data_IF_787322484673
#
_entry.id   IF_787322484673
#
_cell.length_a   1.000
_cell.length_b   1.000
_cell.length_c   1.000
_cell.angle_alpha   90.00
_cell.angle_beta   90.00
_cell.angle_gamma   90.00
#
_symmetry.space_group_name_H-M   'P 1'
#
loop_
_entity.id
_entity.type
_entity.pdbx_description
1 polymer ?
#
# COMPACT_ATOMS: atom_id res chain seq x y z
N UNK A 1 3.11 16.56 50.73
CA UNK A 1 4.48 16.46 50.93
C UNK A 1 4.82 16.98 52.12
N UNK A 2 5.60 16.50 52.73
CA UNK A 2 6.77 16.27 54.12
C UNK A 2 7.79 17.20 53.80
N UNK A 3 8.36 18.10 54.43
CA UNK A 3 10.19 18.67 54.30
C UNK A 3 10.88 17.89 53.64
N UNK A 4 11.67 17.59 52.69
CA UNK A 4 13.03 16.99 52.48
C UNK A 4 12.22 15.84 51.58
N UNK A 5 10.64 15.23 51.17
CA UNK A 5 10.53 14.78 50.34
C UNK A 5 10.90 14.84 48.58
N UNK A 6 11.29 13.94 48.04
CA UNK A 6 11.15 14.12 46.37
C UNK A 6 10.49 13.31 46.06
N UNK A 7 10.02 13.79 45.17
CA UNK A 7 9.32 12.72 44.09
C UNK A 7 10.11 11.61 42.96
N UNK A 8 10.03 10.72 42.39
CA UNK A 8 10.67 10.33 41.19
C UNK A 8 10.84 11.20 39.81
N UNK A 9 11.38 10.85 39.17
CA UNK A 9 11.53 11.68 38.01
C UNK A 9 10.62 11.34 36.64
N UNK A 10 9.07 12.32 36.72
CA UNK A 10 8.17 11.54 36.06
C UNK A 10 8.48 12.48 34.43
N UNK A 11 7.90 11.63 33.62
CA UNK A 11 7.82 12.09 32.07
C UNK A 11 6.28 11.83 31.71
N UNK A 12 4.95 12.82 30.97
CA UNK A 12 3.93 12.08 30.93
C UNK A 12 4.07 12.41 29.46
N UNK A 13 3.73 11.64 28.73
CA UNK A 13 3.21 11.82 26.88
C UNK A 13 2.26 11.98 26.55
N UNK A 14 1.17 11.71 27.81
CA UNK A 14 -0.26 12.12 26.82
C UNK A 14 -0.79 13.13 27.94
N UNK A 15 -0.47 14.01 29.05
CA UNK A 15 -0.79 14.83 30.11
C UNK A 15 -0.02 16.08 30.24
N UNK A 16 -0.31 17.32 30.46
CA UNK A 16 -0.17 18.38 30.90
C UNK A 16 -0.21 18.13 32.36
N UNK A 17 0.86 18.34 33.11
CA UNK A 17 0.78 18.51 35.02
C UNK A 17 0.82 19.83 35.65
N UNK A 18 -0.52 20.11 35.97
CA UNK A 18 -0.86 21.48 36.66
C UNK A 18 -0.70 21.36 38.18
N UNK A 19 0.30 22.48 38.52
CA UNK A 19 0.18 22.05 40.39
C UNK A 19 0.02 23.69 41.15
N UNK A 20 -0.69 23.61 41.46
CA UNK A 20 -1.03 24.91 42.94
C UNK A 20 -0.51 24.95 44.30
N UNK A 21 0.38 25.89 44.29
CA UNK A 21 1.14 25.56 45.44
C UNK A 21 -0.30 26.51 46.69
N UNK A 22 -0.89 25.33 47.65
CA UNK A 22 -1.32 25.83 48.99
C UNK A 22 -0.92 26.64 49.85
N UNK A 23 0.25 26.01 50.32
CA UNK A 23 0.96 25.98 51.99
C UNK A 23 2.38 25.24 51.36
N UNK A 24 3.24 26.28 51.69
CA UNK A 24 4.93 25.96 52.11
C UNK A 24 5.69 25.89 50.75
N UNK A 25 6.71 25.56 50.56
CA UNK A 25 7.87 25.54 49.58
C UNK A 25 8.43 24.51 48.83
N UNK A 26 8.26 24.87 47.34
CA UNK A 26 8.76 23.54 47.05
C UNK A 26 9.58 24.06 45.42
N UNK A 27 10.64 22.87 45.33
CA UNK A 27 11.81 23.35 44.18
C UNK A 27 11.15 22.39 43.31
N UNK A 28 10.86 22.47 42.30
CA UNK A 28 10.55 21.96 40.66
C UNK A 28 11.65 22.12 39.85
N UNK A 29 11.96 20.56 39.28
CA UNK A 29 13.13 21.05 38.32
C UNK A 29 12.62 20.65 37.19
N UNK A 30 12.36 21.19 36.00
CA UNK A 30 11.79 20.92 34.68
C UNK A 30 12.70 20.80 33.99
N UNK A 31 13.19 19.48 33.17
CA UNK A 31 14.32 19.27 32.34
C UNK A 31 15.18 20.05 32.49
N UNK A 32 15.94 19.50 34.13
CA UNK A 32 17.02 19.98 34.86
C UNK A 32 17.05 21.51 35.13
N UNK A 33 15.92 22.75 34.65
CA UNK A 33 15.91 23.43 35.29
C UNK A 33 14.96 23.46 36.28
N UNK A 34 15.69 24.25 38.02
CA UNK A 34 15.07 24.45 38.83
C UNK A 34 14.53 25.79 38.67
N UNK A 35 13.35 25.80 39.27
CA UNK A 35 12.21 26.67 40.05
C UNK A 35 11.61 26.21 41.36
N UNK A 36 12.20 27.37 42.17
CA UNK A 36 11.37 27.09 43.46
C UNK A 36 10.13 28.33 43.61
N UNK A 37 9.19 27.63 44.03
CA UNK A 37 7.31 27.76 44.34
C UNK A 37 7.35 28.48 45.58
N UNK A 38 6.15 29.05 45.67
CA UNK A 38 5.52 29.61 46.96
C UNK A 38 4.29 29.61 47.10
N UNK A 39 3.57 29.51 48.16
CA UNK A 39 1.96 29.73 48.28
C UNK A 39 1.82 30.38 47.01
N UNK A 40 0.23 30.51 46.47
CA UNK A 40 -0.27 30.41 45.40
C UNK A 40 0.96 30.59 44.07
N UNK A 41 1.61 30.38 44.13
CA UNK A 41 2.26 29.74 42.93
C UNK A 41 1.54 28.63 42.08
N UNK A 42 1.61 29.32 40.75
CA UNK A 42 1.08 28.30 39.81
C UNK A 42 2.13 27.29 38.67
N UNK A 43 2.53 26.06 38.76
CA UNK A 43 3.29 25.07 38.18
C UNK A 43 2.77 24.57 36.89
N UNK A 44 3.14 24.97 35.45
CA UNK A 44 3.00 24.42 34.79
C UNK A 44 3.50 23.58 33.84
N UNK A 45 3.65 22.42 33.39
CA UNK A 45 4.97 21.24 33.17
C UNK A 45 3.96 20.72 31.62
N UNK A 46 4.46 21.45 30.42
CA UNK A 46 3.88 21.04 29.11
C UNK A 46 4.09 19.35 29.35
N UNK A 47 3.95 18.76 28.17
CA UNK A 47 3.80 17.43 27.54
C UNK A 47 5.35 16.93 27.59
N UNK A 48 5.45 15.79 27.29
CA UNK A 48 6.89 15.07 27.35
C UNK A 48 8.36 15.76 28.32
N UNK A 49 7.96 17.21 29.01
CA UNK A 49 8.93 17.53 30.09
C UNK A 49 9.22 16.52 31.05
N UNK A 50 10.38 16.46 31.54
CA UNK A 50 10.45 15.64 32.78
C UNK A 50 10.82 16.68 33.79
N UNK A 51 10.19 16.26 34.79
CA UNK A 51 10.31 17.19 36.14
C UNK A 51 10.50 16.44 37.37
N UNK A 52 10.59 17.07 38.34
CA UNK A 52 11.12 15.94 40.06
C UNK A 52 10.55 17.11 40.94
N UNK A 53 9.91 16.65 41.99
CA UNK A 53 9.66 17.61 42.90
C UNK A 53 10.11 17.37 44.17
N UNK A 54 10.97 18.50 44.57
CA UNK A 54 12.00 18.66 45.98
C UNK A 54 10.80 19.34 46.99
N UNK A 55 10.13 18.88 48.05
CA UNK A 55 9.18 19.70 49.24
C UNK A 55 10.92 20.48 49.82
N UNK A 56 10.64 21.79 50.25
CA UNK A 56 11.73 22.37 50.87
C UNK A 56 11.10 22.92 52.41
N UNK A 57 9.52 22.75 52.73
CA UNK A 57 8.92 22.72 53.76
C UNK A 57 7.84 21.86 53.93
N UNK A 58 6.90 21.50 54.94
CA UNK A 58 5.50 21.52 54.61
C UNK A 58 4.65 21.51 53.40
N UNK A 59 4.91 20.76 51.92
CA UNK A 59 4.12 21.42 51.25
C UNK A 59 2.82 20.87 50.86
N UNK A 60 1.23 21.40 51.03
CA UNK A 60 0.13 21.22 50.25
C UNK A 60 -0.07 21.90 49.10
N UNK A 61 -0.49 20.95 48.05
CA UNK A 61 -0.93 21.14 46.96
C UNK A 61 -1.91 21.04 46.22
N UNK A 62 -2.34 21.16 44.47
CA UNK A 62 -3.09 20.69 43.92
C UNK A 62 -2.55 20.41 43.01
N UNK A 63 -2.43 18.91 42.84
CA UNK A 63 -2.14 18.56 41.08
C UNK A 63 -3.28 17.82 40.21
N UNK A 64 -3.25 18.43 39.74
CA UNK A 64 -4.25 18.06 38.08
C UNK A 64 -3.56 17.95 36.98
N UNK A 65 -4.06 16.25 36.47
CA UNK A 65 -3.37 16.16 35.11
C UNK A 65 -4.31 16.74 34.09
N UNK A 66 -4.17 17.19 33.16
CA UNK A 66 -5.25 17.77 32.16
C UNK A 66 -4.57 16.87 30.99
N UNK A 67 -5.51 15.91 30.66
CA UNK A 67 -5.13 15.10 29.63
C UNK A 67 -5.01 15.79 28.08
N UNK A 68 -3.87 16.23 27.91
CA UNK A 68 -3.63 16.69 26.38
C UNK A 68 -5.14 15.85 25.37
N UNK A 69 -5.59 16.58 25.32
CA UNK A 69 -6.12 15.96 23.65
C UNK A 69 -4.72 16.37 23.07
N UNK A 70 -3.69 15.76 22.87
CA UNK A 70 -2.82 15.25 21.40
C UNK A 70 -3.58 15.21 20.88
N UNK A 71 -3.87 16.43 20.01
CA UNK A 71 -5.00 17.12 18.89
C UNK A 71 -4.71 15.27 18.27
N UNK A 72 -5.99 14.30 18.24
CA UNK A 72 -5.81 13.13 17.51
C UNK A 72 -5.65 13.38 16.26
N UNK A 73 -4.19 12.96 15.86
CA UNK A 73 -4.08 13.38 14.81
C UNK A 73 -5.06 12.95 13.64
N UNK A 74 -5.50 13.77 13.61
CA UNK A 74 -6.66 14.19 12.62
C UNK A 74 -6.53 13.40 11.32
N UNK A 75 -6.56 11.77 11.79
CA UNK A 75 -6.52 11.09 9.65
C UNK A 75 -7.19 11.44 8.99
N UNK A 76 -6.53 11.22 8.07
CA UNK A 76 -7.38 12.19 7.01
C UNK A 76 -7.14 11.11 5.46
N UNK A 77 -7.61 11.22 4.59
CA UNK A 77 -7.08 10.26 2.95
C UNK A 77 -5.58 11.34 2.30
N UNK A 78 -4.99 10.07 2.29
CA UNK A 78 -3.39 10.43 1.78
C UNK A 78 -3.09 10.29 0.62
N UNK A 79 -2.32 11.63 0.30
CA UNK A 79 -1.61 11.96 -1.47
C UNK A 79 -0.66 11.48 -1.01
N UNK A 80 0.30 11.22 -2.16
CA UNK A 80 1.31 11.30 -2.28
C UNK A 80 2.58 11.70 -2.92
N UNK A 81 3.80 12.70 -2.67
CA UNK A 81 4.47 12.34 -4.04
C UNK A 81 4.66 11.37 -4.79
N UNK A 82 4.99 12.21 -6.18
CA UNK A 82 5.57 11.11 -7.70
C UNK A 82 6.54 10.68 -6.76
N UNK A 83 6.16 8.86 -7.27
CA UNK A 83 7.48 7.81 -6.63
C UNK A 83 8.01 6.84 -8.23
N UNK A 84 8.72 7.74 -8.73
CA UNK A 84 8.98 7.23 -10.34
C UNK A 84 9.86 6.47 -10.45
N UNK A 85 9.88 5.21 -11.18
CA UNK A 85 11.07 4.66 -11.07
C UNK A 85 11.40 4.05 -12.91
N UNK A 86 12.90 4.55 -13.13
CA UNK A 86 13.40 4.08 -14.45
C UNK A 86 13.76 2.66 -15.03
N UNK A 87 13.10 2.69 -16.12
CA UNK A 87 13.40 1.04 -16.47
C UNK A 87 13.93 1.18 -18.19
N UNK A 88 14.66 -0.18 -18.47
CA UNK A 88 14.70 0.02 -19.87
C UNK A 88 13.46 0.26 -20.88
N UNK A 89 12.42 -0.30 -20.30
CA UNK A 89 11.32 -0.53 -20.99
C UNK A 89 10.20 0.67 -20.77
N UNK A 90 10.70 1.28 -20.46
CA UNK A 90 9.87 2.55 -19.69
C UNK A 90 9.94 3.66 -21.06
N UNK A 91 8.64 3.84 -20.90
CA UNK A 91 8.00 5.27 -22.34
C UNK A 91 8.00 6.75 -21.06
N UNK A 92 7.75 7.74 -22.35
CA UNK A 92 7.72 9.42 -21.59
C UNK A 92 6.21 9.44 -21.44
N UNK A 93 5.43 8.46 -21.79
CA UNK A 93 3.83 8.73 -21.96
C UNK A 93 3.10 8.50 -19.93
N UNK A 94 3.63 7.75 -19.65
CA UNK A 94 3.50 7.69 -18.31
C UNK A 94 3.71 9.36 -17.12
N UNK A 95 4.61 9.59 -17.39
CA UNK A 95 4.66 10.96 -16.72
C UNK A 95 4.02 12.22 -17.79
N UNK A 96 3.59 11.74 -19.06
CA UNK A 96 2.46 12.90 -19.94
C UNK A 96 0.86 12.54 -19.28
N UNK A 97 0.43 11.72 -18.91
CA UNK A 97 -0.78 10.78 -18.70
C UNK A 97 -0.66 11.40 -17.25
N UNK A 98 0.18 11.29 -16.10
CA UNK A 98 -0.16 11.88 -14.96
C UNK A 98 -0.35 13.40 -14.79
N UNK A 99 -0.06 14.42 -15.92
CA UNK A 99 0.59 15.65 -16.05
C UNK A 99 1.79 16.12 -15.21
N UNK A 100 2.97 15.16 -15.25
CA UNK A 100 4.02 15.60 -14.69
C UNK A 100 5.18 16.08 -15.36
N UNK A 101 5.88 16.79 -14.98
CA UNK A 101 7.11 16.82 -15.92
C UNK A 101 7.96 16.07 -16.92
N UNK A 102 7.77 15.87 -17.94
CA UNK A 102 8.54 14.63 -18.56
C UNK A 102 9.68 14.20 -18.66
N UNK A 103 9.61 12.90 -18.30
CA UNK A 103 10.70 12.56 -18.09
C UNK A 103 10.98 10.96 -19.11
N UNK A 104 12.24 10.81 -19.87
CA UNK A 104 12.24 9.21 -20.38
C UNK A 104 12.11 8.30 -19.61
N UNK A 105 12.06 7.42 -20.22
CA UNK A 105 12.45 5.63 -19.53
C UNK A 105 11.34 5.60 -17.94
N UNK A 106 10.50 6.15 -17.90
CA UNK A 106 9.86 5.90 -16.94
C UNK A 106 8.87 4.90 -17.35
N UNK A 107 9.12 3.31 -16.34
CA UNK A 107 8.53 2.35 -16.76
C UNK A 107 7.52 2.31 -15.23
N UNK A 108 7.86 2.45 -14.35
CA UNK A 108 6.90 2.25 -13.16
C UNK A 108 6.41 3.48 -12.11
N UNK A 109 5.53 3.99 -11.70
CA UNK A 109 4.70 5.33 -10.87
C UNK A 109 4.86 4.46 -9.37
N UNK A 110 5.11 4.50 -8.57
CA UNK A 110 4.60 3.49 -7.45
C UNK A 110 3.59 4.27 -6.44
N UNK A 111 2.55 4.71 -6.23
CA UNK A 111 1.50 5.11 -5.93
C UNK A 111 1.51 4.84 -4.52
N UNK A 112 0.94 3.56 -3.83
CA UNK A 112 1.37 3.21 -2.79
C UNK A 112 2.46 2.33 -2.11
N UNK A 113 3.53 2.43 -1.78
CA UNK A 113 4.24 1.80 -1.58
C UNK A 113 5.01 2.07 0.08
N UNK A 114 5.02 0.39 0.62
CA UNK A 114 5.79 0.33 1.88
C UNK A 114 6.94 -0.50 2.12
N UNK A 115 7.38 -0.41 0.72
CA UNK A 115 9.04 -0.93 0.35
C UNK A 115 9.71 0.04 1.29
N UNK A 116 11.07 -0.48 2.19
CA UNK A 116 11.66 0.55 2.78
C UNK A 116 12.69 0.95 1.92
N UNK A 117 13.17 1.17 0.94
CA UNK A 117 13.96 1.64 -0.03
C UNK A 117 13.21 2.45 -0.74
N UNK A 118 11.92 2.68 -0.88
CA UNK A 118 10.94 3.15 -1.55
C UNK A 118 9.92 3.35 -1.52
N UNK A 119 9.46 3.92 0.23
CA UNK A 119 8.15 4.47 0.57
C UNK A 119 7.67 5.65 0.21
N UNK A 120 6.33 5.26 -0.02
CA UNK A 120 5.65 6.55 -0.16
C UNK A 120 5.85 7.58 0.70
N UNK A 121 5.88 8.64 0.35
CA UNK A 121 6.03 10.05 0.71
C UNK A 121 4.59 10.87 1.07
N UNK A 122 4.00 11.43 1.73
CA UNK A 122 2.90 11.73 2.12
C UNK A 122 2.94 13.21 1.34
N UNK A 123 1.52 13.80 0.83
CA UNK A 123 2.08 14.99 0.04
C UNK A 123 1.04 16.47 0.93
N UNK A 124 0.06 15.88 1.47
CA UNK A 124 -0.50 16.92 1.98
C UNK A 124 -0.86 16.46 3.22
N UNK A 125 -1.56 17.37 4.32
CA UNK A 125 -2.21 17.42 5.33
C UNK A 125 -0.85 17.55 6.44
N UNK A 126 -1.32 17.25 7.87
CA UNK A 126 -0.66 17.50 8.77
C UNK A 126 0.94 16.40 8.58
N UNK A 127 0.62 15.58 8.13
CA UNK A 127 1.64 14.54 7.98
C UNK A 127 2.76 14.46 6.72
N UNK A 128 2.11 15.81 5.60
CA UNK A 128 3.30 16.07 4.39
C UNK A 128 5.18 15.96 4.79
N UNK A 129 5.58 15.60 4.02
CA UNK A 129 6.96 15.06 4.24
C UNK A 129 7.52 13.54 5.03
N UNK A 130 6.35 13.26 5.51
CA UNK A 130 6.43 12.05 6.08
C UNK A 130 6.48 10.73 5.16
N UNK A 131 7.09 9.46 5.27
CA UNK A 131 6.41 8.54 5.20
C UNK A 131 5.61 7.51 5.44
N UNK A 132 4.76 7.08 4.51
CA UNK A 132 3.62 6.26 5.02
C UNK A 132 3.95 5.14 5.86
N UNK A 133 5.29 4.71 5.96
CA UNK A 133 5.60 3.73 7.01
C UNK A 133 5.91 4.48 8.17
N UNK A 134 6.62 5.77 8.28
CA UNK A 134 6.89 6.13 9.69
C UNK A 134 5.14 6.76 10.40
N UNK A 135 3.94 7.01 9.68
CA UNK A 135 3.12 7.09 10.22
C UNK A 135 2.11 5.77 10.71
N UNK A 136 2.22 4.74 9.77
CA UNK A 136 1.74 3.72 10.42
C UNK A 136 2.34 3.12 11.49
N UNK A 137 3.88 3.07 11.62
CA UNK A 137 4.72 2.76 13.06
C UNK A 137 3.82 3.04 14.27
N UNK A 138 3.30 4.76 14.01
CA UNK A 138 3.03 5.38 15.19
C UNK A 138 1.62 4.76 15.27
N UNK A 139 0.45 4.41 14.37
CA UNK A 139 -0.86 4.39 14.78
C UNK A 139 -1.11 3.33 13.67
N UNK A 140 -0.81 2.14 14.15
CA UNK A 140 -0.80 0.40 13.12
C UNK A 140 -2.09 0.60 12.67
N UNK A 141 -2.76 0.15 14.31
CA UNK A 141 -4.16 -0.33 14.47
C UNK A 141 -5.30 1.02 13.21
N UNK A 142 -5.01 2.62 13.73
CA UNK A 142 -5.94 2.90 13.03
C UNK A 142 -5.50 3.33 11.58
N UNK A 143 -3.96 3.17 11.27
CA UNK A 143 -4.04 3.19 9.87
C UNK A 143 -4.60 1.66 8.87
N UNK A 144 -3.88 0.66 9.01
CA UNK A 144 -4.33 -0.92 8.37
C UNK A 144 -5.30 -1.47 9.20
N UNK A 145 -5.89 -1.13 10.14
CA UNK A 145 -6.84 -2.03 11.07
C UNK A 145 -6.16 -2.55 11.65
N UNK A 146 -6.99 -3.36 12.62
CA UNK A 146 -6.36 -4.19 13.84
C UNK A 146 -5.75 -5.19 13.33
N UNK A 147 -6.86 -5.85 12.71
CA UNK A 147 -6.79 -7.33 12.36
C UNK A 147 -5.82 -7.44 11.17
N UNK A 148 -5.44 -6.06 10.28
CA UNK A 148 -4.53 -6.07 9.19
C UNK A 148 -2.91 -6.13 10.07
N UNK A 149 -2.60 -5.00 10.84
CA UNK A 149 -2.01 -4.92 11.79
C UNK A 149 -1.06 -5.77 12.26
N UNK A 150 -2.16 -6.69 12.80
CA UNK A 150 -1.63 -7.96 13.43
C UNK A 150 -1.21 -8.86 13.15
N UNK A 151 -1.74 -9.64 11.70
CA UNK A 151 -1.27 -9.99 10.76
C UNK A 151 0.26 -10.10 10.08
N UNK A 152 0.00 -8.37 9.66
CA UNK A 152 1.65 -8.27 8.65
C UNK A 152 2.33 -7.69 9.78
N UNK A 153 2.77 -7.49 10.76
CA UNK A 153 3.57 -6.99 11.51
C UNK A 153 3.81 -5.70 11.66
N UNK A 154 2.32 -4.54 11.84
CA UNK A 154 2.62 -3.43 11.56
C UNK A 154 3.30 -2.92 9.62
N UNK A 155 3.35 -3.87 9.03
CA UNK A 155 3.55 -3.40 7.98
C UNK A 155 2.67 -3.10 6.76
N UNK A 156 2.70 -2.25 5.95
CA UNK A 156 1.68 -2.03 4.72
C UNK A 156 1.87 -3.36 3.84
N UNK A 157 0.80 -4.29 3.61
CA UNK A 157 0.54 -5.95 2.36
C UNK A 157 0.80 -5.81 1.63
N UNK A 158 0.29 -4.06 1.01
CA UNK A 158 -0.03 -4.12 -0.51
C UNK A 158 0.76 -2.84 -0.88
N UNK A 159 1.35 -3.38 -2.17
CA UNK A 159 2.08 -2.26 -3.03
C UNK A 159 1.01 -1.72 -4.20
N UNK A 160 1.18 -0.66 -4.81
CA UNK A 160 0.31 -0.35 -5.68
C UNK A 160 1.07 0.52 -7.21
N UNK A 161 0.94 -0.10 -8.30
CA UNK A 161 1.89 0.43 -9.42
C UNK A 161 1.32 0.89 -10.61
N UNK A 162 1.56 1.97 -11.30
CA UNK A 162 1.44 1.91 -12.65
C UNK A 162 2.44 1.75 -13.60
N UNK A 163 2.32 0.55 -14.21
CA UNK A 163 3.38 0.19 -15.35
C UNK A 163 2.81 1.00 -16.76
N UNK A 164 3.71 1.75 -17.38
CA UNK A 164 3.52 1.78 -18.79
C UNK A 164 4.81 0.98 -19.99
N UNK A 165 4.28 0.86 -20.90
CA UNK A 165 5.55 0.05 -21.59
C UNK A 165 5.63 0.70 -22.86
N UNK A 166 6.77 0.88 -23.11
CA UNK A 166 7.56 1.27 -24.60
C UNK A 166 7.98 -0.13 -24.95
N UNK A 167 8.46 -0.88 -24.63
CA UNK A 167 9.76 -2.37 -24.86
C UNK A 167 8.96 -2.98 -23.98
N UNK A 168 9.22 -4.65 -24.58
CA UNK A 168 8.68 -5.96 -23.69
C UNK A 168 8.83 -5.90 -22.37
N UNK A 169 8.64 -6.05 -21.15
CA UNK A 169 9.01 -6.73 -20.04
C UNK A 169 9.39 -7.48 -19.95
N UNK A 170 10.76 -8.56 -18.95
CA UNK A 170 11.36 -9.38 -19.02
C UNK A 170 10.57 -10.45 -18.86
N UNK A 171 10.63 -11.52 -19.46
CA UNK A 171 9.96 -12.77 -18.69
C UNK A 171 10.20 -13.04 -17.38
N UNK A 172 9.06 -13.48 -16.33
CA UNK A 172 9.43 -13.49 -15.12
C UNK A 172 8.46 -14.57 -14.07
N UNK A 173 9.05 -14.69 -13.10
CA UNK A 173 8.26 -14.86 -11.83
C UNK A 173 8.62 -14.61 -10.81
N UNK A 174 7.08 -15.04 -9.76
CA UNK A 174 7.36 -14.57 -8.41
C UNK A 174 7.67 -15.28 -7.03
N UNK A 175 8.72 -15.59 -6.35
CA UNK A 175 7.67 -16.55 -5.79
C UNK A 175 6.26 -16.22 -4.44
N UNK A 176 6.55 -17.74 -4.07
CA UNK A 176 5.54 -17.53 -3.06
C UNK A 176 5.91 -17.03 -1.90
N UNK A 177 4.88 -17.20 -0.68
CA UNK A 177 5.41 -16.75 1.23
C UNK A 177 6.93 -17.31 1.05
N UNK A 178 6.30 -18.93 1.37
CA UNK A 178 7.15 -19.87 1.79
C UNK A 178 8.53 -19.47 0.98
N UNK A 179 8.84 -19.59 0.13
CA UNK A 179 10.43 -19.61 -0.79
C UNK A 179 10.77 -18.03 -0.58
N UNK A 180 10.20 -17.03 -0.46
CA UNK A 180 10.23 -15.69 -0.35
C UNK A 180 11.18 -15.32 1.12
N UNK A 181 10.60 -16.04 1.92
CA UNK A 181 10.77 -15.61 3.41
C UNK A 181 12.20 -16.74 3.29
N UNK A 182 12.32 -17.61 2.94
CA UNK A 182 13.36 -19.05 3.40
C UNK A 182 14.67 -18.21 2.49
N UNK A 183 14.27 -17.56 1.41
CA UNK A 183 15.26 -17.25 0.52
C UNK A 183 15.56 -15.80 0.39
N UNK A 184 14.88 -14.86 1.05
CA UNK A 184 15.22 -13.51 1.11
C UNK A 184 14.67 -12.99 2.09
N UNK A 185 13.97 -13.71 3.54
CA UNK A 185 13.17 -13.10 4.44
C UNK A 185 12.64 -11.89 4.37
N UNK A 186 11.41 -11.99 3.33
CA UNK A 186 10.51 -10.93 2.63
C UNK A 186 9.35 -11.80 2.55
N UNK A 187 7.95 -11.23 1.93
CA UNK A 187 7.50 -11.87 1.26
C UNK A 187 6.77 -12.27 0.02
N UNK A 188 6.22 -12.99 -0.32
CA UNK A 188 6.11 -13.53 -2.12
C UNK A 188 5.64 -12.08 -2.52
N UNK A 189 5.24 -12.71 -4.11
CA UNK A 189 4.73 -11.03 -4.83
C UNK A 189 3.82 -12.27 -5.85
N UNK A 190 2.80 -12.31 -5.20
CA UNK A 190 1.27 -12.39 -5.95
C UNK A 190 0.22 -10.94 -6.07
N UNK A 191 0.24 -10.96 -7.49
CA UNK A 191 -0.56 -9.52 -7.82
C UNK A 191 -1.28 -9.66 -8.90
N UNK A 192 -1.99 -8.70 -9.32
CA UNK A 192 -3.09 -8.37 -10.36
C UNK A 192 -2.60 -7.22 -11.14
N UNK A 193 -3.78 -7.18 -12.82
CA UNK A 193 -3.35 -6.50 -13.25
C UNK A 193 -4.24 -6.06 -13.75
N UNK A 194 -4.62 -4.95 -13.72
CA UNK A 194 -5.87 -4.20 -14.45
C UNK A 194 -5.26 -3.32 -15.63
N UNK A 195 -5.68 -3.55 -17.01
CA UNK A 195 -5.23 -2.80 -18.26
C UNK A 195 -6.22 -1.67 -18.30
N UNK A 196 -5.15 -0.18 -18.09
CA UNK A 196 -5.66 1.25 -18.22
C UNK A 196 -6.08 1.04 -19.86
N UNK A 197 -4.68 1.12 -20.53
CA UNK A 197 -4.95 1.32 -22.03
C UNK A 197 -3.88 0.28 -22.89
N UNK A 198 -4.55 0.17 -23.90
CA UNK A 198 -3.47 -0.91 -24.52
C UNK A 198 -3.27 -0.01 -26.03
N UNK A 199 -1.89 -0.39 -26.79
CA UNK A 199 -1.97 0.26 -28.45
C UNK A 199 -2.64 -0.98 -28.77
N UNK A 200 -2.84 -0.74 -30.39
CA UNK A 200 -3.15 -2.10 -31.03
C UNK A 200 -2.04 -2.95 -31.02
N UNK A 201 -2.99 -4.17 -31.21
CA UNK A 201 -2.09 -5.49 -31.00
C UNK A 201 -1.26 -5.67 -29.87
N UNK A 202 -1.30 -4.94 -29.03
CA UNK A 202 -0.80 -5.15 -27.33
C UNK A 202 -1.11 -6.19 -26.57
N UNK A 203 -0.15 -6.75 -26.23
CA UNK A 203 -0.21 -8.53 -25.74
C UNK A 203 0.42 -8.08 -24.12
N UNK A 204 -0.06 -9.46 -23.47
CA UNK A 204 0.54 -10.01 -22.07
C UNK A 204 0.93 -11.02 -22.05
N UNK A 205 1.83 -11.76 -21.58
CA UNK A 205 2.36 -13.21 -21.33
C UNK A 205 1.75 -13.57 -20.06
N UNK A 206 0.69 -14.46 -20.12
CA UNK A 206 0.50 -15.30 -18.38
C UNK A 206 0.32 -16.12 -18.39
N UNK A 207 0.75 -17.12 -17.89
CA UNK A 207 0.91 -18.47 -17.76
C UNK A 207 1.76 -19.32 -19.19
N UNK A 208 1.84 -20.95 -19.09
CA UNK A 208 2.01 -21.50 -20.08
C UNK A 208 1.05 -21.65 -21.36
N UNK A 209 1.25 -22.14 -22.46
CA UNK A 209 -0.18 -22.77 -22.84
C UNK A 209 0.15 -24.54 -23.26
N UNK A 210 1.48 -24.84 -22.98
CA UNK A 210 1.41 -26.14 -22.97
C UNK A 210 2.11 -26.34 -21.78
N UNK A 211 1.88 -27.86 -21.37
CA UNK A 211 2.45 -28.81 -19.80
C UNK A 211 3.93 -28.66 -20.61
N UNK A 212 4.71 -28.14 -19.73
CA UNK A 212 5.66 -28.79 -19.16
C UNK A 212 6.60 -29.28 -18.18
N UNK A 213 7.63 -30.08 -18.17
CA UNK A 213 8.69 -30.87 -17.69
C UNK A 213 9.91 -29.29 -17.12
N UNK A 214 10.28 -29.77 -15.48
CA UNK A 214 11.08 -28.52 -15.70
C UNK A 214 12.35 -28.70 -16.64
N UNK A 215 12.77 -30.19 -16.77
CA UNK A 215 14.00 -30.48 -17.73
C UNK A 215 13.38 -29.71 -19.53
N UNK A 216 12.19 -29.79 -19.61
CA UNK A 216 11.70 -29.44 -21.04
C UNK A 216 11.85 -27.82 -20.87
N UNK A 217 11.50 -26.90 -19.76
CA UNK A 217 11.65 -25.83 -19.24
C UNK A 217 13.24 -24.87 -19.48
N UNK A 218 13.96 -26.00 -18.38
CA UNK A 218 15.24 -25.62 -18.37
C UNK A 218 15.91 -25.56 -19.70
N UNK A 219 15.36 -26.78 -21.08
CA UNK A 219 16.31 -27.04 -21.92
C UNK A 219 15.58 -25.53 -22.90
N UNK A 220 14.14 -25.38 -23.02
CA UNK A 220 13.53 -24.29 -23.51
C UNK A 220 14.21 -22.65 -23.41
N UNK A 221 14.52 -22.63 -21.57
CA UNK A 221 15.11 -21.61 -21.28
C UNK A 221 16.85 -21.23 -22.37
N UNK A 222 17.51 -22.47 -22.05
CA UNK A 222 19.23 -22.82 -22.55
C UNK A 222 19.06 -22.39 -24.13
N UNK A 223 18.50 -23.11 -25.47
CA UNK A 223 18.19 -22.67 -26.61
C UNK A 223 17.43 -21.04 -26.63
N UNK A 224 16.80 -20.65 -25.91
CA UNK A 224 16.11 -19.03 -25.88
C UNK A 224 14.72 -19.32 -26.62
N UNK A 225 14.28 -20.24 -26.25
CA UNK A 225 12.79 -20.85 -27.08
C UNK A 225 11.21 -20.74 -26.11
N UNK A 226 11.73 -20.13 -24.91
CA UNK A 226 10.80 -20.20 -23.78
C UNK A 226 9.91 -19.70 -23.96
N UNK A 227 9.34 -18.42 -25.21
CA UNK A 227 8.44 -17.69 -25.17
C UNK A 227 7.83 -18.34 -26.13
N UNK A 228 7.88 -19.26 -26.64
CA UNK A 228 7.27 -20.42 -27.52
C UNK A 228 6.17 -21.43 -26.92
N UNK A 229 6.56 -21.38 -25.19
CA UNK A 229 5.47 -22.14 -24.72
C UNK A 229 4.68 -21.19 -23.69
N UNK A 230 5.10 -20.07 -24.01
CA UNK A 230 4.36 -18.74 -23.02
C UNK A 230 2.72 -18.59 -23.73
N UNK A 231 1.53 -18.70 -23.10
CA UNK A 231 0.42 -18.14 -23.29
C UNK A 231 0.02 -16.69 -23.69
N UNK A 232 0.13 -16.45 -25.23
CA UNK A 232 0.18 -14.69 -25.18
C UNK A 232 -1.33 -14.07 -24.83
N UNK A 233 -1.85 -13.09 -24.70
CA UNK A 233 -3.23 -12.37 -24.83
C UNK A 233 -2.86 -11.43 -25.55
N UNK A 234 -3.91 -11.15 -26.44
CA UNK A 234 -3.99 -9.63 -26.96
C UNK A 234 -4.90 -9.11 -25.81
N UNK A 235 -4.77 -7.64 -25.35
CA UNK A 235 -5.40 -6.95 -24.28
C UNK A 235 -6.24 -5.46 -24.62
N UNK A 236 -6.79 -5.52 -24.16
CA UNK A 236 -7.75 -3.87 -24.47
C UNK A 236 -8.16 -3.69 -22.95
N UNK A 237 -7.91 -1.97 -22.99
CA UNK A 237 -8.62 -1.42 -21.42
C UNK A 237 -9.95 -2.41 -20.64
N UNK A 238 -10.27 -2.40 -19.84
CA UNK A 238 -10.33 -2.99 -18.73
C UNK A 238 -10.25 -3.98 -18.43
N UNK A 239 -9.58 -4.84 -19.21
CA UNK A 239 -9.12 -6.37 -18.58
C UNK A 239 -8.08 -6.22 -17.59
N UNK A 240 -8.77 -7.59 -16.88
CA UNK A 240 -8.32 -8.16 -15.65
C UNK A 240 -6.92 -9.61 -15.72
N UNK A 241 -5.88 -9.43 -14.99
CA UNK A 241 -5.09 -10.60 -15.03
C UNK A 241 -4.90 -10.94 -13.92
N UNK A 242 -4.86 -12.11 -13.02
CA UNK A 242 -4.38 -12.58 -11.93
C UNK A 242 -3.37 -13.21 -12.33
N UNK A 243 -1.98 -13.12 -11.48
CA UNK A 243 -0.81 -13.29 -11.34
C UNK A 243 -0.21 -13.96 -9.95
N UNK A 244 -1.12 -15.33 -9.55
CA UNK A 244 -0.52 -15.75 -8.09
C UNK A 244 1.07 -16.28 -8.05
N UNK A 245 1.74 -15.93 -7.13
CA UNK A 245 2.75 -16.69 -6.96
C UNK A 245 3.19 -17.90 -7.87
N UNK A 246 4.16 -17.94 -8.30
CA UNK A 246 4.63 -18.69 -9.53
C UNK A 246 4.28 -19.00 -10.91
N UNK A 247 3.70 -17.75 -11.43
CA UNK A 247 2.84 -17.92 -12.75
C UNK A 247 3.70 -16.97 -13.49
N UNK A 248 4.46 -17.44 -14.64
CA UNK A 248 5.24 -17.01 -15.79
C UNK A 248 3.89 -16.15 -16.43
N UNK A 249 5.11 -14.30 -16.63
CA UNK A 249 3.66 -13.65 -16.93
C UNK A 249 4.93 -12.64 -17.57
N UNK A 250 4.56 -11.61 -18.82
CA UNK A 250 5.38 -10.45 -18.95
C UNK A 250 4.24 -9.50 -19.83
N UNK A 251 4.77 -8.65 -19.72
CA UNK A 251 4.25 -7.37 -20.74
C UNK A 251 4.68 -7.31 -21.50
N UNK A 252 4.02 -6.97 -22.59
CA UNK A 252 4.34 -6.68 -23.95
C UNK A 252 4.27 -4.86 -24.54
N UNK A 253 4.86 -4.65 -25.21
CA UNK A 253 5.11 -3.01 -25.99
C UNK A 253 3.50 -2.32 -25.79
N UNK A 254 3.27 -1.55 -25.45
CA UNK A 254 1.76 -0.30 -25.54
C UNK A 254 1.11 -0.21 -24.75
N UNK A 255 1.38 -1.23 -23.32
CA UNK A 255 0.34 -1.51 -22.70
C UNK A 255 0.71 -0.44 -21.12
N UNK A 256 -0.44 0.20 -20.71
CA UNK A 256 -0.80 1.20 -19.21
C UNK A 256 -1.30 0.24 -18.82
N UNK A 257 -1.21 -0.17 -17.63
CA UNK A 257 -1.57 -0.91 -16.31
C UNK A 257 -1.45 -0.38 -15.02
N UNK A 258 -2.49 -0.96 -14.12
CA UNK A 258 -2.46 -0.73 -12.53
C UNK A 258 -2.06 -1.68 -11.94
N UNK A 259 -1.00 -2.04 -11.15
CA UNK A 259 -1.00 -3.03 -10.49
C UNK A 259 -0.98 -3.02 -9.39
N UNK A 260 -1.45 -4.03 -8.53
CA UNK A 260 -1.72 -4.54 -7.35
C UNK A 260 -1.29 -5.51 -6.97
N UNK A 261 -0.50 -5.19 -5.44
CA UNK A 261 0.56 -6.89 -5.29
C UNK A 261 0.77 -6.70 -3.83
N UNK A 262 1.59 -8.04 -3.16
CA UNK A 262 1.69 -8.18 -1.96
C UNK A 262 2.93 -7.06 -2.10
N UNK A 263 3.19 -6.17 -0.93
CA UNK A 263 4.30 -5.77 -0.53
C UNK A 263 5.79 -6.50 -1.17
N UNK A 264 6.39 -6.73 -1.73
CA UNK A 264 7.84 -7.36 -2.11
C UNK A 264 7.84 -6.71 -3.41
N UNK A 265 9.45 -6.47 -3.46
CA UNK A 265 10.06 -6.28 -5.28
C UNK A 265 11.13 -7.60 -5.70
N UNK A 266 10.60 -8.80 -5.64
CA UNK A 266 11.46 -9.78 -5.47
C UNK A 266 10.94 -10.69 -7.08
N UNK A 267 11.85 -10.18 -8.06
CA UNK A 267 11.60 -10.75 -9.35
C UNK A 267 12.44 -11.92 -9.73
N UNK A 268 12.59 -13.21 -10.15
CA UNK A 268 13.18 -14.04 -10.79
C UNK A 268 13.08 -13.79 -12.39
N UNK A 269 14.35 -13.49 -13.05
CA UNK A 269 14.06 -12.71 -14.30
C UNK A 269 14.23 -14.52 -15.33
N UNK A 270 13.59 -14.67 -16.38
CA UNK A 270 13.73 -15.90 -17.23
C UNK A 270 14.53 -15.65 -18.10
N UNK A 271 14.01 -14.56 -18.54
CA UNK A 271 14.31 -13.85 -20.38
C UNK A 271 14.06 -12.86 -20.74
N UNK A 272 15.25 -11.87 -21.27
CA UNK A 272 15.45 -10.54 -21.44
C UNK A 272 15.68 -9.75 -22.53
N UNK A 273 15.72 -10.80 -23.54
CA UNK A 273 15.34 -10.56 -25.24
C UNK A 273 16.84 -10.36 -25.78
N UNK A 274 17.80 -10.44 -24.57
CA UNK A 274 19.58 -10.47 -24.54
C UNK A 274 19.96 -8.95 -25.16
N UNK A 275 18.89 -7.74 -24.38
CA UNK A 275 19.30 -6.48 -24.30
C UNK A 275 19.88 -5.94 -23.30
N UNK A 276 20.66 -4.94 -23.52
CA UNK A 276 21.29 -4.27 -22.10
C UNK A 276 20.40 -3.40 -21.36
N UNK A 277 20.17 -3.52 -19.64
CA UNK A 277 20.18 -2.55 -19.27
C UNK A 277 20.64 -1.12 -19.16
N UNK A 278 20.38 -0.17 -18.40
CA UNK A 278 20.48 1.03 -18.44
C UNK A 278 22.12 1.30 -17.93
N UNK A 279 22.62 0.47 -17.64
CA UNK A 279 24.24 0.21 -17.66
C UNK A 279 24.95 -0.04 -18.41
N UNK A 280 23.99 -0.51 -19.73
CA UNK A 280 24.81 -1.01 -20.76
C UNK A 280 25.12 -2.46 -20.44
N UNK A 281 25.19 -3.09 -19.42
CA UNK A 281 25.20 -4.52 -19.34
C UNK A 281 23.69 -5.50 -19.50
N UNK A 282 23.77 -6.56 -19.39
CA UNK A 282 22.94 -7.40 -19.73
C UNK A 282 22.04 -7.26 -18.06
N UNK A 283 20.58 -7.58 -17.90
CA UNK A 283 20.87 -7.94 -16.88
C UNK A 283 21.01 -9.20 -16.21
N UNK A 284 20.57 -9.53 -15.33
CA UNK A 284 20.94 -11.06 -14.57
C UNK A 284 19.98 -11.76 -14.70
N UNK A 285 20.10 -13.06 -15.00
CA UNK A 285 18.70 -13.44 -14.77
C UNK A 285 18.61 -14.71 -13.78
N UNK A 286 17.56 -14.92 -13.29
CA UNK A 286 17.66 -16.24 -11.98
C UNK A 286 16.54 -17.33 -12.75
N UNK A 287 17.38 -18.35 -13.51
CA UNK A 287 16.70 -19.22 -14.05
C UNK A 287 16.66 -20.62 -13.19
N UNK A 288 17.49 -20.61 -12.61
CA UNK A 288 17.28 -21.49 -11.48
C UNK A 288 16.36 -21.77 -10.35
N UNK A 289 16.39 -20.56 -9.89
CA UNK A 289 15.48 -20.11 -8.81
C UNK A 289 13.89 -20.00 -9.65
N UNK A 290 13.80 -19.31 -10.24
CA UNK A 290 12.40 -19.38 -11.63
C UNK A 290 12.49 -20.80 -11.23
N UNK A 291 12.93 -21.88 -11.53
CA UNK A 291 12.40 -22.83 -12.04
C UNK A 291 11.71 -23.68 -10.92
N UNK A 292 12.47 -23.35 -9.58
CA UNK A 292 11.90 -23.70 -8.31
C UNK A 292 10.47 -23.06 -7.81
N UNK A 293 10.46 -21.63 -8.20
CA UNK A 293 9.14 -21.18 -8.03
C UNK A 293 7.96 -21.26 -9.19
N UNK A 294 8.31 -21.49 -10.00
CA UNK A 294 7.25 -22.06 -11.55
C UNK A 294 6.21 -22.84 -11.07
N UNK A 295 4.85 -22.88 -11.23
CA UNK A 295 3.38 -23.37 -11.56
C UNK A 295 3.35 -23.53 -13.11
N UNK A 296 3.76 -25.19 -13.08
CA UNK A 296 3.47 -25.40 -14.67
C UNK A 296 2.65 -25.70 -14.73
N UNK A 297 0.99 -25.53 -14.27
CA UNK A 297 -0.34 -25.73 -14.44
C UNK A 297 -0.60 -24.95 -15.68
N UNK A 298 -1.37 -25.84 -16.54
CA UNK A 298 -1.79 -25.12 -17.98
C UNK A 298 -2.95 -24.84 -17.10
N UNK A 299 -3.55 -23.35 -17.48
CA UNK A 299 -5.42 -23.07 -17.26
C UNK A 299 -5.75 -22.83 -18.85
N UNK A 300 -7.19 -23.00 -18.46
CA UNK A 300 -7.92 -22.61 -20.01
C UNK A 300 -7.59 -21.09 -20.37
N UNK A 301 -8.28 -20.34 -19.29
CA UNK A 301 -8.05 -18.86 -18.97
C UNK A 301 -7.06 -18.10 -18.05
N UNK A 302 -6.60 -17.20 -18.34
CA UNK A 302 -5.53 -16.48 -17.71
C UNK A 302 -6.23 -15.02 -17.36
N UNK A 303 -7.33 -15.09 -17.88
CA UNK A 303 -7.60 -13.66 -17.67
C UNK A 303 -9.27 -13.16 -17.32
N UNK A 304 -9.28 -12.64 -16.19
CA UNK A 304 -9.86 -12.75 -14.84
C UNK A 304 -11.36 -12.07 -15.46
N UNK A 305 -12.39 -12.10 -15.37
CA UNK A 305 -14.27 -12.21 -16.03
C UNK A 305 -14.72 -11.63 -14.76
N UNK A 306 -15.35 -10.10 -15.05
CA UNK A 306 -15.79 -9.41 -13.81
C UNK A 306 -16.81 -8.93 -14.59
N UNK A 307 -17.72 -8.33 -13.86
CA UNK A 307 -19.03 -7.27 -14.61
C UNK A 307 -18.74 -6.18 -14.28
N UNK A 308 -18.48 -5.43 -15.13
CA UNK A 308 -18.25 -3.88 -15.50
C UNK A 308 -19.37 -3.16 -15.23
N UNK A 309 -20.48 -2.84 -14.49
CA UNK A 309 -21.34 -2.55 -14.17
C UNK A 309 -21.64 -0.85 -13.99
N UNK A 310 -21.86 -0.08 -14.74
CA UNK A 310 -21.65 1.18 -14.27
C UNK A 310 -22.56 1.34 -12.81
N UNK A 311 -21.85 2.58 -11.91
CA UNK A 311 -22.47 2.86 -10.31
C UNK A 311 -22.52 1.76 -9.71
N UNK A 312 -21.12 0.76 -9.67
CA UNK A 312 -21.64 -0.65 -9.12
C UNK A 312 -19.96 -0.61 -8.17
N UNK A 313 -20.05 -1.07 -7.72
CA UNK A 313 -18.59 -1.91 -7.03
C UNK A 313 -18.29 -3.08 -7.42
N UNK A 314 -17.73 -2.86 -8.62
CA UNK A 314 -17.66 -4.30 -8.95
C UNK A 314 -16.57 -4.94 -8.87
N UNK A 315 -16.37 -6.41 -7.58
CA UNK A 315 -15.68 -7.22 -7.39
C UNK A 315 -14.66 -7.63 -8.69
N UNK A 316 -13.21 -7.61 -9.09
CA UNK A 316 -12.59 -8.02 -10.07
C UNK A 316 -11.83 -9.25 -9.16
N UNK A 317 -11.56 -9.25 -8.40
CA UNK A 317 -10.26 -10.16 -7.43
C UNK A 317 -10.69 -10.49 -6.04
N UNK A 318 -10.85 -11.15 -4.92
CA UNK A 318 -10.89 -11.41 -3.97
C UNK A 318 -9.59 -12.90 -3.63
N UNK A 319 -8.83 -12.59 -3.10
CA UNK A 319 -8.01 -13.44 -2.85
C UNK A 319 -7.53 -13.35 -0.99
N UNK A 320 -6.57 -14.40 -0.73
CA UNK A 320 -5.85 -14.28 0.60
C UNK A 320 -5.16 -13.18 0.75
N UNK A 321 -4.42 -12.73 -0.05
CA UNK A 321 -3.75 -11.26 0.17
C UNK A 321 -4.38 -9.94 -0.12
N UNK A 322 -5.07 -9.76 -1.09
CA UNK A 322 -5.61 -8.55 -1.20
C UNK A 322 -6.99 -8.82 -2.12
N UNK A 323 -8.27 -7.73 -2.41
CA UNK A 323 -8.82 -7.69 -2.64
C UNK A 323 -9.07 -6.62 -3.52
N UNK A 324 -9.61 -6.21 -4.38
CA UNK A 324 -10.29 -5.75 -5.99
C UNK A 324 -11.36 -5.44 -6.41
N UNK A 325 -11.60 -3.90 -6.37
CA UNK A 325 -13.11 -3.96 -7.23
C UNK A 325 -12.88 -2.61 -7.99
N UNK A 326 -13.03 -2.60 -9.39
CA UNK A 326 -13.46 -1.60 -10.20
C UNK A 326 -15.03 -0.86 -9.63
N UNK A 327 -14.99 0.33 -9.67
CA UNK A 327 -16.18 1.42 -9.64
C UNK A 327 -15.96 2.36 -10.73
N UNK A 328 -16.60 1.76 -11.77
CA UNK A 328 -16.85 2.76 -13.14
C UNK A 328 -18.06 3.67 -12.24
N UNK A 329 -18.05 5.20 -12.16
CA UNK A 329 -19.16 5.61 -11.16
C UNK A 329 -19.52 6.80 -12.36
N UNK A 330 -20.86 7.00 -12.70
CA UNK A 330 -21.54 8.54 -13.29
C UNK A 330 -22.07 9.15 -12.16
N UNK A 331 -22.23 8.79 -11.14
CA UNK A 331 -22.81 9.58 -9.67
C UNK A 331 -22.08 9.03 -8.49
N UNK A 332 -22.45 9.88 -7.23
CA UNK A 332 -21.36 9.85 -6.06
C UNK A 332 -22.24 8.23 -5.31
N UNK A 333 -20.92 7.92 -4.92
CA UNK A 333 -21.05 6.42 -4.49
C UNK A 333 -20.67 6.10 -3.06
N UNK A 334 -21.54 5.80 -1.85
CA UNK A 334 -21.27 5.61 -0.53
C UNK A 334 -20.10 4.41 -0.52
N UNK A 335 -19.14 4.59 0.10
CA UNK A 335 -18.59 3.67 0.84
C UNK A 335 -18.42 3.85 2.10
N UNK A 336 -18.90 1.92 3.02
CA UNK A 336 -18.78 2.15 4.06
C UNK A 336 -17.71 0.25 4.31
N UNK A 337 -16.94 0.58 5.05
CA UNK A 337 -15.58 -0.16 5.12
C UNK A 337 -15.15 -0.97 6.61
N UNK A 338 -16.84 -0.66 7.24
CA UNK A 338 -16.44 -0.79 8.81
C UNK A 338 -16.05 -2.08 8.98
N UNK A 339 -16.61 -2.86 8.08
CA UNK A 339 -16.79 -4.63 8.13
C UNK A 339 -15.58 -5.27 7.71
N UNK A 340 -14.59 -4.71 7.59
CA UNK A 340 -13.67 -5.11 7.01
C UNK A 340 -12.23 -5.26 7.47
N UNK A 341 -12.65 -4.25 8.66
CA UNK A 341 -11.30 -4.01 9.14
C UNK A 341 -10.03 -3.67 8.40
N UNK A 342 -9.95 -2.47 7.63
CA UNK A 342 -9.27 -2.22 6.60
C UNK A 342 -8.90 -1.04 6.23
N UNK A 343 -7.69 -0.60 5.78
CA UNK A 343 -7.30 0.07 4.48
C UNK A 343 -7.68 0.24 3.51
N UNK A 344 -7.71 1.57 2.58
CA UNK A 344 -8.42 1.11 1.31
C UNK A 344 -7.29 1.91 0.79
N UNK A 345 -6.93 1.38 -0.66
CA UNK A 345 -6.11 2.25 -1.76
C UNK A 345 -7.22 2.79 -2.60
N UNK A 346 -7.61 4.00 -3.02
CA UNK A 346 -7.94 4.41 -4.47
C UNK A 346 -7.43 4.65 -5.68
N UNK A 347 -7.73 4.09 -6.23
CA UNK A 347 -6.45 3.99 -7.72
C UNK A 347 -7.32 5.07 -8.91
N UNK A 348 -7.38 6.21 -9.14
CA UNK A 348 -8.18 7.13 -10.28
C UNK A 348 -7.12 6.49 -11.35
N UNK A 349 -8.58 5.88 -12.24
CA UNK A 349 -7.41 5.33 -13.52
C UNK A 349 -8.41 5.96 -15.02
N UNK A 350 -9.48 6.88 -14.68
CA UNK A 350 -9.89 7.37 -15.56
C UNK A 350 -10.33 8.96 -14.41
N UNK A 351 -10.20 9.69 -15.59
CA UNK A 351 -11.29 11.02 -14.49
C UNK A 351 -10.52 11.63 -13.43
N UNK A 352 -11.25 12.71 -13.25
CA UNK A 352 -10.94 12.81 -11.27
C UNK A 352 -12.01 12.76 -10.42
N UNK A 353 -11.97 12.65 -9.20
CA UNK A 353 -13.32 12.44 -8.22
C UNK A 353 -12.81 13.11 -7.00
N UNK A 354 -13.68 13.78 -5.95
CA UNK A 354 -13.85 13.73 -4.99
C UNK A 354 -13.94 12.56 -4.13
N UNK A 355 -13.00 12.54 -2.97
CA UNK A 355 -13.44 11.66 -1.83
C UNK A 355 -13.61 12.87 -0.65
N UNK A 356 -14.98 12.55 -0.22
CA UNK A 356 -15.66 13.04 0.95
C UNK A 356 -15.66 12.27 1.84
N UNK A 357 -14.87 12.55 3.04
CA UNK A 357 -15.25 12.10 4.39
C UNK A 357 -16.43 12.24 5.47
N UNK A 358 -17.22 11.62 5.48
CA UNK A 358 -18.75 11.61 5.85
C UNK A 358 -18.51 12.32 7.35
N UNK A 359 -17.33 11.75 8.30
CA UNK A 359 -17.72 12.22 9.94
C UNK A 359 -16.44 13.46 10.08
N UNK A 360 -16.27 13.85 9.14
CA UNK A 360 -15.35 14.87 8.99
C UNK A 360 -15.57 16.26 8.68
N UNK A 361 -16.16 16.14 7.20
CA UNK A 361 -16.70 16.47 6.35
C UNK A 361 -15.51 17.15 5.61
N UNK A 362 -14.16 16.53 5.97
CA UNK A 362 -13.02 16.80 4.67
C UNK A 362 -12.78 16.13 3.22
N UNK A 363 -12.42 16.96 2.31
CA UNK A 363 -12.60 16.79 1.03
C UNK A 363 -11.31 16.93 0.18
N UNK A 364 -10.97 15.19 -0.40
CA UNK A 364 -9.80 15.73 -1.01
C UNK A 364 -9.95 15.06 -2.71
N UNK A 365 -9.49 16.11 -3.71
CA UNK A 365 -9.18 15.59 -4.77
C UNK A 365 -8.43 14.67 -5.46
N UNK A 366 -8.62 13.29 -6.11
CA UNK A 366 -8.32 12.93 -6.68
C UNK A 366 -8.38 12.64 -8.05
N UNK A 367 -7.05 12.91 -8.38
CA UNK A 367 -6.76 13.49 -10.24
C UNK A 367 -6.44 11.86 -10.72
N UNK A 368 -6.57 11.64 -12.24
CA UNK A 368 -6.20 10.54 -13.14
C UNK A 368 -4.83 10.30 -12.90
N UNK A 369 -4.33 9.30 -12.95
CA UNK A 369 -3.24 8.83 -12.34
C UNK A 369 -2.45 8.72 -11.19
N UNK A 370 -3.17 9.19 -10.11
CA UNK A 370 -3.21 9.34 -8.54
C UNK A 370 -3.64 8.15 -7.44
N UNK A 371 -3.32 8.12 -6.48
CA UNK A 371 -3.25 6.99 -5.58
C UNK A 371 -3.61 7.90 -4.35
N UNK A 372 -4.75 7.54 -3.56
CA UNK A 372 -5.45 7.88 -2.24
C UNK A 372 -5.09 6.63 -1.42
N UNK A 373 -4.50 6.89 -0.31
CA UNK A 373 -4.56 6.24 0.95
C UNK A 373 -5.72 6.16 2.14
N UNK A 374 -6.76 5.44 1.98
CA UNK A 374 -7.62 5.77 3.17
C UNK A 374 -7.26 5.19 4.34
N UNK A 375 -7.00 5.60 5.76
CA UNK A 375 -6.82 4.70 6.45
C UNK A 375 -7.94 4.12 7.36
N UNK A 376 -7.89 3.07 8.29
CA UNK A 376 -8.96 2.16 8.39
C UNK A 376 -10.27 2.47 9.15
N UNK A 377 -9.41 3.56 10.01
CA UNK A 377 -10.27 4.77 11.15
C UNK A 377 -11.65 5.34 10.14
N UNK A 378 -11.48 5.32 9.15
CA UNK A 378 -12.52 6.52 8.21
C UNK A 378 -12.92 5.84 7.19
N UNK A 379 -13.91 4.64 7.89
CA UNK A 379 -14.75 3.53 7.08
C UNK A 379 -15.58 4.30 6.43
N UNK A 380 -16.53 5.16 6.37
CA UNK A 380 -17.20 5.89 5.74
C UNK A 380 -16.86 6.99 5.06
N UNK A 381 -17.13 6.82 3.39
CA UNK A 381 -16.80 8.42 2.33
C UNK A 381 -17.59 7.82 1.48
N UNK A 382 -17.32 9.18 0.72
CA UNK A 382 -17.76 8.88 -0.68
C UNK A 382 -16.91 9.69 -1.68
N UNK A 383 -17.30 8.89 -2.65
CA UNK A 383 -16.52 8.69 -3.89
C UNK A 383 -17.33 10.41 -5.27
N UNK A 384 -17.10 11.10 -5.65
CA UNK A 384 -18.16 11.74 -6.23
C UNK A 384 -17.22 12.34 -7.55
N UNK A 385 -18.21 11.42 -8.68
CA UNK A 385 -17.05 11.80 -9.92
C UNK A 385 -17.29 13.64 -10.08
N UNK A 386 -16.42 14.32 -10.53
CA UNK A 386 -16.03 16.01 -10.88
C UNK A 386 -16.81 16.39 -12.32
N UNK A 387 -15.86 15.45 -13.24
CA UNK A 387 -16.55 15.92 -14.34
C UNK A 387 -16.93 14.74 -15.56
N UNK A 388 -18.30 14.34 -15.74
CA UNK A 388 -18.37 12.97 -16.70
C UNK A 388 -18.10 11.60 -15.24
N UNK A 389 -17.95 10.95 -16.08
CA UNK A 389 -17.72 9.52 -15.48
C UNK A 389 -16.27 9.57 -14.99
N UNK A 390 -16.36 8.67 -13.57
CA UNK A 390 -15.01 8.27 -12.92
C UNK A 390 -14.99 6.95 -12.93
N UNK A 391 -13.27 6.23 -13.32
CA UNK A 391 -13.03 4.93 -12.65
C UNK A 391 -11.85 4.90 -11.90
N UNK A 392 -12.33 3.93 -10.94
CA UNK A 392 -11.08 4.08 -9.72
C UNK A 392 -11.19 2.37 -9.63
N UNK A 393 -10.10 2.59 -8.97
CA UNK A 393 -9.63 1.00 -8.33
C UNK A 393 -10.02 1.00 -7.05
N UNK A 394 -10.23 0.27 -6.19
CA UNK A 394 -10.89 -0.20 -4.69
C UNK A 394 -9.82 -1.54 -4.23
N UNK A 395 -8.78 -1.01 -3.72
CA UNK A 395 -7.95 -1.94 -3.06
C UNK A 395 -7.78 -2.12 -1.56
N UNK A 396 -7.94 -3.20 -1.22
CA UNK A 396 -7.96 -3.77 0.56
C UNK A 396 -7.87 -4.70 0.52
N UNK A 397 -8.05 -5.01 2.40
CA UNK A 397 -7.85 -6.22 2.40
C UNK A 397 -8.96 -7.49 3.22
N UNK A 398 -9.89 -8.07 2.63
CA UNK A 398 -11.22 -8.21 3.31
C UNK A 398 -10.76 -9.16 4.39
N UNK A 399 -11.06 -8.95 5.70
CA UNK A 399 -11.21 -9.53 7.15
C UNK A 399 -12.28 -10.36 7.27
N UNK A 400 -13.42 -10.17 6.31
CA UNK A 400 -14.79 -10.70 6.80
C UNK A 400 -14.41 -12.15 7.31
N UNK A 401 -15.03 -12.56 8.36
CA UNK A 401 -15.14 -14.32 8.02
C UNK A 401 -15.67 -14.32 7.26
N UNK A 402 -14.74 -15.60 5.88
CA UNK A 402 -15.32 -16.28 4.59
C UNK A 402 -15.88 -17.57 5.31
N UNK A 403 -17.13 -18.16 5.05
CA UNK A 403 -18.12 -19.06 5.13
C UNK A 403 -17.40 -20.06 4.70
N UNK A 404 -17.66 -21.18 5.02
CA UNK A 404 -16.76 -22.52 4.68
C UNK A 404 -17.06 -22.91 3.29
N UNK A 405 -18.10 -22.52 2.73
CA UNK A 405 -18.63 -22.50 1.32
C UNK A 405 -18.09 -21.16 0.59
N UNK A 406 -17.68 -20.29 0.87
CA UNK A 406 -16.84 -19.14 0.36
C UNK A 406 -15.42 -19.75 -0.03
N UNK A 407 -14.70 -19.98 1.20
CA UNK A 407 -13.26 -21.04 0.73
C UNK A 407 -13.76 -21.86 -0.02
N UNK A 408 -14.35 -22.67 0.34
CA UNK A 408 -14.06 -24.13 -1.13
C UNK A 408 -14.44 -23.11 -2.12
N UNK A 409 -15.36 -22.24 -2.92
CA UNK A 409 -15.73 -22.01 -4.04
C UNK A 409 -14.54 -20.92 -4.51
N UNK A 410 -14.11 -20.60 -3.87
CA UNK A 410 -12.45 -19.39 -3.96
C UNK A 410 -11.39 -20.56 -4.30
N UNK A 411 -11.07 -21.45 -3.56
CA UNK A 411 -10.45 -22.75 -3.95
C UNK A 411 -10.81 -23.42 -4.98
N UNK A 412 -11.86 -23.96 -4.91
CA UNK A 412 -12.41 -24.51 -6.67
C UNK A 412 -12.45 -23.47 -7.71
N UNK A 413 -12.23 -22.59 -7.58
CA UNK A 413 -12.04 -21.61 -8.43
C UNK A 413 -11.17 -21.47 -9.32
N UNK A 414 -10.04 -21.06 -8.31
CA UNK A 414 -8.38 -20.43 -8.47
C UNK A 414 -8.02 -21.82 -9.07
N UNK A 415 -8.98 -23.59 -8.75
CA UNK A 415 -7.92 -24.84 -9.70
C UNK A 415 -9.00 -25.03 -10.87
N UNK A 416 -10.10 -24.13 -11.09
CA UNK A 416 -10.63 -24.77 -12.17
C UNK A 416 -10.37 -23.12 -13.37
N UNK A 417 -10.08 -22.11 -12.76
CA UNK A 417 -9.93 -21.02 -13.69
C UNK A 417 -11.02 -20.12 -13.81
N UNK A 418 -12.01 -20.39 -13.27
CA UNK A 418 -13.84 -19.29 -12.49
C UNK A 418 -13.66 -18.75 -11.58
N UNK A 419 -13.11 -17.54 -11.52
CA UNK A 419 -13.33 -16.84 -10.32
C UNK A 419 -15.08 -15.54 -10.74
N UNK A 420 -15.46 -15.46 -9.40
CA UNK A 420 -16.39 -14.86 -9.38
C UNK A 420 -16.40 -13.65 -8.94
#
# INVERSE_FOLDING_TARGET
LKAGDRSAKHIHPDLQDLFFVLEGEIEITIDGKKNRCTKEDFIFVEHLKSYELHALTDVRMLAMGCVIETQRTKLYPMLFEPNLHTKVWGSIDLTAWKELPRQNHIGESWEVSGIPNSPSVIANGTWAGYTLNEVIRKMPEAMLGKTVAQQHNNQLPILVKFIDTDDDLSVQVHPDDAMAHRMHSQHGKTEMWYVINAQPESYIYAGFKEQLTPEEYARKVADGTIMDALAKHEVHAGDVFYLPAGRIHAIGKGVLLAEVQQTSDITYRIYDYGRPGLDGKPRELHTELAAQALDFTVHQNYRNTYKDTMDMANLCLDTDHFSVRVLPLNYPMRRNMILYDSFVIITCVHSSCLIHIRSTQDEIELQEGFSCFIPAAIADYDIIPIMGDVKVLEAYINNRPRTTWQRIVSQFMHLSGYDI
#
